data_IF_961750514983
#
_entry.id   IF_961750514983
#
_cell.length_a   1.000
_cell.length_b   1.000
_cell.length_c   1.000
_cell.angle_alpha   90.00
_cell.angle_beta   90.00
_cell.angle_gamma   90.00
#
_symmetry.space_group_name_H-M   'P 1'
#
loop_
_entity.id
_entity.type
_entity.pdbx_description
1 polymer ?
#
# COMPACT_ATOMS: atom_id res chain seq x y z
N UNK A 1 28.06 8.97 -24.91
CA UNK A 1 26.80 9.26 -24.11
C UNK A 1 26.81 7.78 -24.41
N UNK A 2 27.23 6.43 -23.63
CA UNK A 2 26.37 5.26 -23.36
C UNK A 2 24.82 5.13 -22.45
N UNK A 3 24.12 4.58 -23.20
CA UNK A 3 22.60 4.85 -22.81
C UNK A 3 22.64 4.04 -21.62
N UNK A 4 22.44 4.52 -20.49
CA UNK A 4 22.66 3.74 -19.18
C UNK A 4 21.38 2.83 -19.13
N UNK A 5 21.35 1.61 -18.12
CA UNK A 5 20.71 0.32 -18.07
C UNK A 5 19.22 1.17 -17.65
N UNK A 6 18.17 1.30 -18.22
CA UNK A 6 16.85 1.30 -17.35
C UNK A 6 15.92 0.15 -17.77
N UNK A 7 15.26 0.20 -16.82
CA UNK A 7 14.45 -0.70 -16.76
C UNK A 7 12.94 -0.39 -15.84
N UNK A 8 11.86 -1.05 -16.56
CA UNK A 8 10.65 -1.02 -16.21
C UNK A 8 9.97 -2.21 -16.26
N UNK A 9 9.65 -2.53 -14.96
CA UNK A 9 9.15 -3.84 -14.64
C UNK A 9 7.47 -3.52 -14.12
N UNK A 10 6.90 -3.42 -15.53
CA UNK A 10 5.85 -3.34 -15.55
C UNK A 10 4.99 -4.63 -15.85
N UNK A 11 4.27 -5.20 -15.30
CA UNK A 11 3.24 -6.74 -15.56
C UNK A 11 1.31 -6.19 -15.54
N UNK A 12 0.85 -5.26 -15.94
CA UNK A 12 -0.25 -4.86 -16.23
C UNK A 12 -2.05 -5.60 -15.99
N UNK A 13 -1.25 -7.11 -15.88
CA UNK A 13 -2.28 -8.57 -15.62
C UNK A 13 -1.52 -9.29 -14.22
N UNK A 14 -0.16 -8.77 -13.67
CA UNK A 14 0.02 -9.77 -12.76
C UNK A 14 1.32 -9.16 -12.45
N UNK A 15 1.82 -8.28 -11.49
CA UNK A 15 2.85 -7.83 -10.55
C UNK A 15 3.61 -8.95 -10.41
N UNK A 16 5.57 -9.69 -10.53
CA UNK A 16 5.90 -10.28 -10.18
C UNK A 16 5.82 -9.82 -8.35
N UNK A 17 5.96 -11.61 -8.09
CA UNK A 17 6.18 -11.61 -6.39
C UNK A 17 7.36 -10.70 -6.17
N UNK A 18 7.86 -9.70 -4.80
CA UNK A 18 8.48 -9.51 -4.42
C UNK A 18 9.88 -10.28 -4.41
N UNK A 19 9.94 -11.29 -4.09
CA UNK A 19 11.01 -12.14 -4.61
C UNK A 19 11.56 -12.22 -5.84
N UNK A 20 10.99 -12.35 -6.91
CA UNK A 20 11.01 -12.45 -8.25
C UNK A 20 11.97 -11.25 -8.96
N UNK A 21 10.85 -10.18 -8.69
CA UNK A 21 11.81 -8.43 -8.74
C UNK A 21 12.98 -8.49 -8.31
N UNK A 22 13.12 -8.91 -6.77
CA UNK A 22 14.79 -8.70 -6.46
C UNK A 22 15.54 -9.39 -6.79
N UNK A 23 15.25 -10.85 -7.51
CA UNK A 23 16.39 -11.74 -7.78
C UNK A 23 16.61 -11.34 -9.60
N UNK A 24 15.56 -10.32 -10.19
CA UNK A 24 15.76 -9.94 -11.41
C UNK A 24 16.75 -8.69 -11.50
N UNK A 25 16.74 -7.61 -10.16
CA UNK A 25 16.92 -6.69 -10.05
C UNK A 25 18.61 -7.15 -9.49
N UNK A 26 19.07 -8.14 -9.28
CA UNK A 26 20.26 -8.60 -8.70
C UNK A 26 21.11 -9.16 -10.22
N UNK A 27 20.28 -9.32 -11.46
CA UNK A 27 21.24 -9.59 -12.30
C UNK A 27 21.57 -8.63 -13.28
N UNK A 28 21.34 -7.17 -12.59
CA UNK A 28 21.49 -5.72 -13.17
C UNK A 28 22.27 -4.64 -12.33
N UNK A 29 23.48 -5.23 -12.36
CA UNK A 29 23.88 -4.36 -11.33
C UNK A 29 24.56 -2.75 -11.68
N UNK A 30 24.36 -2.41 -13.50
CA UNK A 30 24.59 -1.37 -13.37
C UNK A 30 23.58 -0.45 -14.06
N UNK A 31 22.45 -1.22 -13.55
CA UNK A 31 21.30 -0.32 -13.53
C UNK A 31 21.39 1.20 -12.92
N UNK A 32 20.72 2.01 -14.11
CA UNK A 32 20.90 3.66 -13.65
C UNK A 32 19.44 4.34 -13.56
N UNK A 33 18.30 3.59 -13.79
CA UNK A 33 17.22 3.89 -13.82
C UNK A 33 15.87 2.54 -13.17
N UNK A 34 15.29 2.42 -12.43
CA UNK A 34 14.58 1.58 -11.89
C UNK A 34 13.26 1.93 -12.02
N UNK A 35 11.86 1.53 -12.57
CA UNK A 35 10.36 1.58 -12.15
C UNK A 35 9.91 0.47 -11.83
N UNK A 36 9.22 0.34 -10.63
CA UNK A 36 8.66 -0.73 -10.09
C UNK A 36 7.40 -0.30 -10.22
N UNK A 37 6.62 -0.92 -10.74
CA UNK A 37 4.84 -1.10 -11.04
C UNK A 37 4.68 -2.34 -9.82
N UNK A 38 4.15 -1.78 -8.51
CA UNK A 38 3.78 -3.13 -7.62
C UNK A 38 2.59 -3.58 -7.41
N UNK A 39 1.56 -4.38 -7.53
CA UNK A 39 0.06 -4.33 -7.00
C UNK A 39 0.09 -5.00 -5.35
N UNK A 40 -0.42 -3.60 -5.02
CA UNK A 40 -0.13 -3.53 -3.42
C UNK A 40 -2.23 -4.81 -3.19
N UNK A 41 -1.16 -5.56 -2.37
CA UNK A 41 -2.71 -6.62 -1.58
C UNK A 41 -3.64 -5.55 -1.58
N UNK A 42 -4.77 -6.26 -1.35
CA UNK A 42 -5.92 -5.56 -1.33
C UNK A 42 -5.81 -5.39 0.55
N UNK A 43 -6.44 -4.48 0.99
CA UNK A 43 -6.39 -4.25 2.45
C UNK A 43 -6.74 -5.14 3.61
N UNK A 44 -7.78 -6.08 3.30
CA UNK A 44 -7.73 -7.27 3.76
C UNK A 44 -7.22 -8.15 4.29
N UNK A 45 -5.71 -8.32 3.20
CA UNK A 45 -4.91 -9.19 2.75
C UNK A 45 -3.54 -9.04 3.59
N UNK A 46 -3.90 -8.04 4.98
CA UNK A 46 -2.67 -7.69 5.61
C UNK A 46 -1.26 -8.48 5.89
N UNK A 47 -1.15 -9.55 5.79
CA UNK A 47 -0.74 -10.51 5.92
C UNK A 47 0.27 -10.76 4.87
N UNK A 48 -0.16 -10.47 3.85
CA UNK A 48 0.67 -10.43 2.64
C UNK A 48 1.24 -9.18 2.45
N UNK A 49 0.26 -7.93 2.75
CA UNK A 49 0.94 -6.59 2.45
C UNK A 49 2.03 -6.45 3.27
N UNK A 50 2.01 -6.94 4.37
CA UNK A 50 3.19 -6.80 5.40
C UNK A 50 4.38 -8.00 5.22
N UNK A 51 4.23 -9.16 4.11
CA UNK A 51 5.25 -9.83 3.87
C UNK A 51 5.88 -9.20 2.71
N UNK A 52 5.26 -9.01 1.88
CA UNK A 52 5.25 -8.42 0.34
C UNK A 52 6.30 -7.22 0.99
N UNK A 53 5.75 -5.95 1.75
CA UNK A 53 6.75 -5.18 2.25
C UNK A 53 8.22 -5.18 3.02
N UNK A 54 7.95 -6.17 3.75
CA UNK A 54 9.19 -7.17 4.44
C UNK A 54 10.32 -7.58 3.43
N UNK A 55 9.52 -8.05 2.26
CA UNK A 55 10.40 -9.14 1.23
C UNK A 55 11.59 -8.18 0.37
N UNK A 56 10.58 -7.33 -0.05
CA UNK A 56 11.04 -5.60 -0.52
C UNK A 56 12.44 -4.90 0.02
N UNK A 57 11.76 -4.96 1.35
CA UNK A 57 12.70 -3.99 2.16
C UNK A 57 14.55 -4.94 2.15
N UNK A 58 14.06 -6.32 2.66
CA UNK A 58 15.48 -6.85 2.74
C UNK A 58 16.13 -6.75 1.71
N UNK A 59 15.07 -7.28 0.41
CA UNK A 59 15.96 -7.63 -1.11
C UNK A 59 16.84 -5.96 -1.63
N UNK A 60 16.32 -4.96 -1.45
CA UNK A 60 16.70 -3.36 -1.31
C UNK A 60 17.67 -3.12 -0.55
N UNK A 61 18.13 -4.05 0.41
CA UNK A 61 19.38 -4.04 1.33
C UNK A 61 20.26 -4.64 1.28
N UNK A 62 19.60 -5.29 0.42
CA UNK A 62 20.83 -6.97 0.12
C UNK A 62 21.54 -6.31 -1.40
N UNK A 63 20.87 -6.00 -2.33
CA UNK A 63 21.88 -5.32 -4.00
C UNK A 63 22.02 -3.90 -3.25
N UNK A 64 23.54 -4.22 -4.52
CA UNK A 64 24.11 -3.20 -4.73
C UNK A 64 23.62 -2.25 -6.12
N UNK A 65 23.11 -1.10 -5.35
CA UNK A 65 22.98 -0.12 -6.52
C UNK A 65 24.19 1.17 -6.81
N UNK A 66 25.04 0.85 -6.97
CA UNK A 66 26.23 1.71 -7.00
C UNK A 66 26.08 2.73 -8.48
N UNK A 67 25.09 2.40 -9.35
CA UNK A 67 24.88 3.57 -10.69
C UNK A 67 23.38 3.79 -10.53
N UNK A 68 22.73 3.75 -9.61
CA UNK A 68 20.92 3.78 -9.70
C UNK A 68 21.14 5.55 -9.27
N UNK A 69 20.31 6.13 -10.18
CA UNK A 69 19.97 7.72 -10.45
C UNK A 69 18.96 7.69 -10.35
N UNK A 70 18.05 6.85 -10.84
CA UNK A 70 16.38 7.22 -10.65
C UNK A 70 15.84 6.33 -10.21
N UNK A 71 14.83 6.02 -8.85
CA UNK A 71 14.00 5.08 -8.60
C UNK A 71 12.65 5.51 -8.53
N UNK A 72 11.79 5.06 -8.86
CA UNK A 72 10.04 4.95 -9.12
C UNK A 72 9.59 4.00 -9.02
N UNK A 73 8.39 4.10 -7.39
CA UNK A 73 7.80 2.48 -6.77
C UNK A 73 6.72 3.69 -6.96
N UNK A 74 6.00 2.87 -7.42
CA UNK A 74 4.29 3.14 -8.10
C UNK A 74 3.82 1.82 -6.93
N UNK A 75 2.60 1.89 -5.89
CA UNK A 75 1.72 1.01 -5.48
C UNK A 75 0.53 1.14 -6.62
N UNK A 76 -0.64 -0.03 -6.93
CA UNK A 76 -1.36 -0.24 -7.71
C UNK A 76 -2.59 -0.16 -6.72
N UNK A 77 -3.41 0.65 -5.85
CA UNK A 77 -4.48 -0.11 -5.26
C UNK A 77 -5.39 1.69 -4.78
N UNK A 78 -6.64 1.37 -4.30
CA UNK A 78 -7.24 2.59 -3.97
C UNK A 78 -6.75 2.27 -2.27
N UNK A 79 -6.76 3.60 -1.90
CA UNK A 79 -6.75 3.81 -0.62
C UNK A 79 -8.59 3.33 0.74
N UNK A 80 -8.43 2.86 1.33
CA UNK A 80 -9.73 2.60 2.10
C UNK A 80 -10.54 4.39 2.17
N UNK A 81 -11.71 4.33 1.37
CA UNK A 81 -12.83 5.71 1.95
C UNK A 81 -13.48 5.27 3.18
N UNK A 82 -13.14 4.39 3.85
CA UNK A 82 -14.00 4.60 5.18
C UNK A 82 -13.25 4.16 6.36
N UNK A 83 -13.08 5.68 7.08
CA UNK A 83 -12.37 5.81 7.82
C UNK A 83 -12.91 4.73 9.88
N UNK A 84 -13.59 4.26 9.51
CA UNK A 84 -13.84 3.22 10.46
C UNK A 84 -12.86 1.39 9.90
N UNK A 85 -12.61 1.19 9.14
CA UNK A 85 -11.87 0.52 8.24
C UNK A 85 -10.57 0.40 8.87
N UNK A 86 -9.96 -0.68 9.90
CA UNK A 86 -9.13 -1.01 10.27
C UNK A 86 -8.28 -1.25 9.10
N UNK A 87 -7.00 -0.34 8.72
CA UNK A 87 -5.79 -0.75 7.65
C UNK A 87 -5.18 -1.92 8.41
N UNK A 88 -4.90 -2.06 9.54
CA UNK A 88 -3.86 -3.73 10.29
C UNK A 88 -2.51 -2.67 10.44
N UNK A 89 -1.84 -3.43 11.17
CA UNK A 89 -0.34 -2.84 11.07
C UNK A 89 0.24 -3.27 10.01
N UNK A 90 1.48 -3.04 9.62
CA UNK A 90 2.46 -3.27 8.42
C UNK A 90 3.83 -3.45 8.85
N UNK A 91 3.83 -3.13 10.30
CA UNK A 91 5.33 -3.84 10.83
C UNK A 91 5.44 -5.19 10.44
N UNK A 92 6.98 -5.74 11.01
CA UNK A 92 6.85 -7.03 11.13
C UNK A 92 6.92 -7.19 12.29
N UNK A 93 5.80 -8.18 13.04
CA UNK A 93 5.75 -8.93 14.47
C UNK A 93 7.17 -9.02 14.64
N UNK A 94 8.08 -9.73 14.75
CA UNK A 94 9.13 -10.49 14.80
C UNK A 94 10.42 -9.57 14.77
N UNK A 95 10.84 -8.46 14.30
CA UNK A 95 11.51 -8.09 14.40
C UNK A 95 11.59 -6.56 14.61
N UNK A 96 10.79 -5.90 14.57
CA UNK A 96 10.95 -3.87 14.37
C UNK A 96 9.92 -3.50 14.86
N UNK A 97 8.71 -2.70 15.76
CA UNK A 97 8.07 -1.83 15.53
C UNK A 97 8.39 -0.71 14.38
N UNK A 98 9.05 -1.05 13.84
CA UNK A 98 9.67 0.22 12.58
C UNK A 98 9.44 -0.65 11.69
N UNK A 99 8.90 0.75 10.54
CA UNK A 99 8.56 0.06 8.89
C UNK A 99 10.18 -0.22 8.21
N UNK A 100 10.26 -1.25 8.19
CA UNK A 100 11.77 -1.98 7.78
C UNK A 100 11.60 -1.02 5.98
N UNK A 101 10.86 -1.23 4.90
CA UNK A 101 10.54 -0.61 3.89
C UNK A 101 11.22 0.72 3.63
N UNK A 102 10.21 1.66 4.41
CA UNK A 102 11.11 2.67 4.39
C UNK A 102 12.71 3.49 4.97
N UNK A 103 12.66 2.39 6.27
CA UNK A 103 14.54 2.17 6.43
C UNK A 103 14.95 1.68 5.15
N UNK A 104 14.77 1.00 4.49
CA UNK A 104 15.91 0.40 3.40
C UNK A 104 15.87 1.25 2.66
N UNK A 105 14.48 2.34 1.71
CA UNK A 105 14.72 3.46 1.24
C UNK A 105 15.34 4.57 1.48
N UNK A 106 15.36 4.84 3.20
CA UNK A 106 16.38 5.56 3.79
C UNK A 106 18.08 5.64 2.93
N UNK A 107 18.12 4.20 3.85
CA UNK A 107 19.61 3.88 3.80
C UNK A 107 20.15 3.97 1.57
N UNK A 108 18.88 3.30 1.01
CA UNK A 108 19.54 3.46 -0.42
C UNK A 108 19.33 4.62 -0.77
N UNK A 109 18.41 5.41 -0.17
CA UNK A 109 19.29 7.17 -0.92
C UNK A 109 20.28 7.62 -0.12
N UNK A 110 20.82 7.02 0.50
CA UNK A 110 22.12 7.73 1.20
C UNK A 110 23.55 7.02 0.36
N UNK A 111 23.25 5.67 -0.31
CA UNK A 111 24.34 5.28 -0.14
C UNK A 111 24.53 4.94 -2.20
N UNK A 112 23.51 5.39 -2.71
CA UNK A 112 23.20 4.99 -4.07
C UNK A 112 23.45 6.14 -4.63
N UNK A 113 23.62 6.67 -5.93
CA UNK A 113 23.96 8.08 -6.28
C UNK A 113 22.62 8.56 -6.93
N UNK A 114 21.39 8.76 -5.97
CA UNK A 114 20.32 8.95 -6.47
C UNK A 114 19.98 10.49 -6.21
N UNK A 115 19.36 10.96 -7.93
CA UNK A 115 19.15 11.98 -8.04
C UNK A 115 17.67 11.98 -8.04
N UNK A 116 16.54 11.14 -8.32
CA UNK A 116 15.39 11.09 -8.24
C UNK A 116 14.96 9.64 -7.45
N UNK A 117 13.88 10.25 -6.86
CA UNK A 117 13.06 9.15 -5.76
C UNK A 117 11.65 9.83 -5.72
N UNK A 118 10.87 9.34 -6.56
CA UNK A 118 9.61 9.09 -6.97
C UNK A 118 8.53 7.40 -6.04
N UNK A 119 7.62 7.92 -4.98
CA UNK A 119 6.74 7.27 -4.22
C UNK A 119 5.45 7.27 -4.35
N UNK A 120 4.69 6.83 -5.46
CA UNK A 120 3.50 7.09 -5.57
C UNK A 120 2.54 5.89 -5.77
N UNK A 121 1.04 6.64 -5.51
CA UNK A 121 -0.55 5.53 -5.62
C UNK A 121 -0.39 5.10 -4.19
N UNK A 122 -0.78 6.07 -3.04
CA UNK A 122 -0.93 5.81 -1.99
C UNK A 122 0.32 5.07 -1.19
N UNK A 123 1.40 5.74 -1.22
CA UNK A 123 2.76 4.96 -0.31
C UNK A 123 2.64 5.45 1.15
N UNK A 124 2.57 4.03 1.97
CA UNK A 124 2.28 4.28 3.05
C UNK A 124 4.26 5.05 4.04
N UNK A 125 3.59 6.25 4.14
CA UNK A 125 5.15 6.42 4.31
C UNK A 125 5.46 6.17 6.03
N UNK A 126 6.65 6.68 6.44
CA UNK A 126 6.86 6.65 8.07
C UNK A 126 7.90 7.59 8.07
N UNK A 127 8.35 7.82 9.17
CA UNK A 127 9.22 8.84 10.01
C UNK A 127 10.63 8.45 9.58
N UNK A 128 11.24 7.12 9.17
CA UNK A 128 12.10 6.49 9.27
C UNK A 128 12.82 6.69 7.70
N UNK A 129 11.79 6.96 6.46
CA UNK A 129 11.88 7.43 5.03
C UNK A 129 13.13 8.77 5.26
N UNK A 130 12.70 9.85 6.53
CA UNK A 130 13.37 10.88 6.51
C UNK A 130 14.52 11.23 7.60
N UNK A 131 14.25 10.57 8.57
CA UNK A 131 14.88 10.62 9.89
C UNK A 131 15.74 9.21 10.44
N UNK A 132 17.09 9.49 10.13
CA UNK A 132 17.78 8.12 10.96
C UNK A 132 17.50 8.26 12.31
N UNK A 133 16.73 6.67 12.80
CA UNK A 133 16.60 6.15 13.66
C UNK A 133 17.33 6.60 15.23
N UNK A 134 18.34 6.18 14.99
CA UNK A 134 19.52 7.07 15.68
C UNK A 134 20.15 7.99 15.87
N UNK A 135 19.84 9.29 15.21
CA UNK A 135 20.65 10.60 15.10
C UNK A 135 19.63 11.51 14.81
N UNK A 136 19.53 12.40 16.08
CA UNK A 136 18.98 13.95 15.95
C UNK A 136 19.50 14.67 14.80
N UNK A 137 20.61 14.22 14.09
CA UNK A 137 21.08 14.90 13.05
C UNK A 137 19.88 15.44 11.64
N UNK A 138 20.16 16.27 11.38
CA UNK A 138 19.31 17.49 10.26
C UNK A 138 19.19 16.53 9.36
N UNK A 139 18.65 15.73 8.18
CA UNK A 139 18.20 14.57 7.14
C UNK A 139 19.13 15.58 6.37
N UNK A 140 19.36 14.38 5.70
CA UNK A 140 20.42 14.92 4.43
C UNK A 140 20.56 13.68 3.68
N UNK A 141 20.26 14.76 2.23
CA UNK A 141 20.90 13.58 1.08
C UNK A 141 21.40 14.22 0.08
N UNK A 142 22.95 13.06 -0.04
CA UNK A 142 23.64 13.63 -0.45
C UNK A 142 23.89 13.84 -2.12
N UNK A 143 22.94 13.73 -3.09
CA UNK A 143 22.76 13.41 -4.24
C UNK A 143 21.14 13.72 -4.68
N UNK A 144 20.42 13.24 -3.95
CA UNK A 144 18.72 13.72 -4.16
C UNK A 144 18.46 15.31 -5.00
N UNK A 145 17.84 15.42 -6.06
CA UNK A 145 17.45 16.75 -6.33
C UNK A 145 15.69 16.77 -6.66
N UNK A 146 15.31 15.77 -7.05
CA UNK A 146 14.09 15.57 -6.85
C UNK A 146 13.27 14.60 -5.83
N UNK A 147 12.46 14.97 -5.61
CA UNK A 147 11.50 14.00 -4.05
C UNK A 147 9.85 14.18 -4.42
N UNK A 148 9.44 13.07 -5.08
CA UNK A 148 7.78 12.95 -5.21
C UNK A 148 7.46 11.93 -4.36
N UNK A 149 6.05 11.91 -3.39
CA UNK A 149 5.91 11.00 -2.44
C UNK A 149 4.31 11.43 -2.64
N UNK A 150 3.38 10.69 -3.05
CA UNK A 150 1.99 10.41 -2.99
C UNK A 150 1.84 9.71 -1.89
N UNK A 151 1.40 10.18 -0.49
CA UNK A 151 1.27 9.48 1.04
C UNK A 151 0.17 9.25 0.84
N UNK A 152 -0.41 7.81 1.44
CA UNK A 152 -1.17 7.11 1.48
C UNK A 152 -1.73 7.92 2.79
N UNK A 153 -2.98 7.66 3.01
CA UNK A 153 -3.83 8.56 4.57
C UNK A 153 -3.85 7.56 5.26
N UNK A 154 -3.04 6.09 5.34
CA UNK A 154 -2.89 5.29 6.53
C UNK A 154 -1.78 5.07 6.81
N UNK A 155 -0.79 5.34 7.99
CA UNK A 155 -0.20 5.24 8.81
C UNK A 155 0.67 3.42 8.57
N UNK A 156 2.05 2.94 8.77
CA UNK A 156 2.31 1.60 8.68
C UNK A 156 1.92 0.73 9.99
N UNK A 157 1.53 1.57 11.22
CA UNK A 157 1.03 0.67 12.23
C UNK A 157 -0.51 0.87 12.33
N UNK A 158 -1.18 1.65 11.12
CA UNK A 158 -2.68 1.47 10.92
C UNK A 158 -3.52 2.57 11.29
N UNK A 159 -2.64 3.32 11.56
CA UNK A 159 -3.50 4.90 12.17
C UNK A 159 -3.76 5.76 10.50
N UNK A 160 -5.13 6.52 10.99
CA UNK A 160 -4.71 7.94 9.82
C UNK A 160 -3.90 8.74 9.85
N UNK A 161 -3.84 8.76 8.90
CA UNK A 161 -2.67 10.12 8.73
C UNK A 161 -4.05 11.83 9.16
N UNK A 162 -4.83 11.42 8.48
CA UNK A 162 -5.82 13.13 8.83
C UNK A 162 -7.13 12.44 9.46
N UNK A 163 -7.32 13.18 10.73
CA UNK A 163 -8.19 13.64 11.63
C UNK A 163 -8.95 14.20 11.28
N UNK A 164 -9.76 13.82 10.30
CA UNK A 164 -11.25 14.97 9.62
C UNK A 164 -11.93 14.70 10.85
N UNK A 165 -12.76 16.26 11.36
CA UNK A 165 -13.85 16.25 11.73
C UNK A 165 -14.73 15.40 11.19
N UNK A 166 -15.45 13.97 11.91
CA UNK A 166 -16.53 13.53 11.22
C UNK A 166 -17.79 14.15 11.21
N UNK A 167 -17.51 15.24 12.73
CA UNK A 167 -18.49 15.83 12.39
C UNK A 167 -19.00 17.24 11.47
N UNK A 168 -17.90 17.28 11.14
CA UNK A 168 -17.79 18.75 10.34
C UNK A 168 -18.62 18.55 8.75
N UNK A 169 -18.88 16.94 8.38
CA UNK A 169 -18.91 16.67 7.12
C UNK A 169 -20.46 17.18 6.89
N UNK A 170 -21.01 18.14 5.97
CA UNK A 170 -22.42 17.88 5.88
C UNK A 170 -22.94 16.20 5.35
N UNK A 171 -23.97 16.12 6.12
CA UNK A 171 -24.45 14.46 5.63
C UNK A 171 -25.41 14.93 4.61
N UNK A 172 -24.60 14.16 3.41
CA UNK A 172 -25.50 14.21 2.09
C UNK A 172 -27.01 13.35 2.28
N UNK A 173 -27.90 14.11 2.01
CA UNK A 173 -29.34 13.34 1.91
C UNK A 173 -29.17 11.82 1.02
N UNK A 174 -28.13 11.83 0.42
CA UNK A 174 -27.63 10.65 -1.24
C UNK A 174 -27.27 9.58 -0.34
N UNK A 175 -26.50 10.11 0.82
CA UNK A 175 -25.61 8.81 1.79
C UNK A 175 -26.73 8.27 2.40
N UNK A 176 -28.07 8.46 3.55
CA UNK A 176 -28.60 7.91 3.98
C UNK A 176 -29.04 7.01 3.28
N UNK A 177 -29.68 6.98 2.04
CA UNK A 177 -30.53 6.05 0.63
C UNK A 177 -29.92 4.86 1.05
N UNK A 178 -28.34 4.52 0.92
CA UNK A 178 -27.77 3.47 0.64
C UNK A 178 -28.03 2.65 1.81
N UNK A 179 -28.89 2.87 3.28
CA UNK A 179 -28.68 1.71 3.86
C UNK A 179 -30.72 1.50 4.50
N UNK A 180 -31.54 1.56 3.54
CA UNK A 180 -32.98 1.45 3.64
C UNK A 180 -33.86 1.43 2.24
N UNK A 181 -33.26 0.23 1.28
CA UNK A 181 -33.87 -0.31 0.32
C UNK A 181 -33.27 -1.77 0.81
N UNK A 182 -34.18 -2.11 1.63
CA UNK A 182 -34.34 -3.69 1.64
C UNK A 182 -36.14 -3.49 1.99
N UNK A 183 -36.62 -3.14 0.20
CA UNK A 183 -38.33 -3.35 0.19
C UNK A 183 -38.63 -5.27 0.25
N UNK A 184 -38.82 -5.97 1.13
CA UNK A 184 -39.22 -7.34 1.58
C UNK A 184 -39.98 -7.43 2.87
N UNK A 185 -41.04 -6.52 3.51
CA UNK A 185 -41.84 -6.90 3.88
C UNK A 185 -42.57 -7.72 3.26
N UNK A 186 -42.71 -9.36 3.60
CA UNK A 186 -43.85 -9.73 4.19
C UNK A 186 -43.94 -10.80 5.72
N UNK A 187 -44.90 -10.60 5.95
CA UNK A 187 -44.90 -11.66 7.57
C UNK A 187 -45.56 -12.89 6.78
N UNK A 188 -45.22 -13.52 7.93
CA UNK A 188 -46.04 -14.88 7.97
C UNK A 188 -45.39 -16.45 7.74
N UNK A 189 -45.09 -16.85 8.66
CA UNK A 189 -45.13 -18.39 9.13
C UNK A 189 -45.33 -19.38 7.50
N UNK A 190 -44.43 -20.60 8.15
CA UNK A 190 -44.50 -21.84 8.26
C UNK A 190 -43.45 -22.53 7.84
N UNK A 191 -43.40 -23.69 9.00
CA UNK A 191 -42.54 -25.36 8.43
C UNK A 191 -42.34 -25.46 7.24
N UNK A 192 -40.77 -25.88 6.88
CA UNK A 192 -40.38 -27.21 7.14
C UNK A 192 -38.70 -26.76 6.70
N UNK A 193 -37.99 -28.07 7.64
CA UNK A 193 -36.47 -28.26 7.10
C UNK A 193 -36.68 -29.23 5.79
N UNK A 194 -35.47 -28.19 4.89
CA UNK A 194 -35.17 -29.02 3.80
C UNK A 194 -33.61 -27.80 3.03
N UNK A 195 -33.02 -28.76 2.52
CA UNK A 195 -31.70 -28.43 2.01
C UNK A 195 -31.64 -27.03 0.87
N UNK A 196 -31.23 -26.24 1.08
CA UNK A 196 -30.87 -25.33 0.17
C UNK A 196 -29.85 -24.64 0.37
N UNK A 197 -28.21 -25.05 -0.56
CA UNK A 197 -27.09 -24.36 -0.73
C UNK A 197 -27.57 -23.01 -1.18
N UNK A 198 -27.06 -22.11 -0.39
CA UNK A 198 -27.19 -20.60 -0.58
C UNK A 198 -26.39 -20.01 -1.76
N UNK A 199 -27.27 -20.03 -3.27
CA UNK A 199 -26.26 -19.36 -3.77
C UNK A 199 -26.12 -18.06 -3.89
N UNK A 200 -25.01 -17.47 -3.03
CA UNK A 200 -24.75 -16.21 -2.76
C UNK A 200 -24.70 -15.84 -3.89
N UNK A 201 -25.58 -14.71 -4.27
CA UNK A 201 -25.33 -13.96 -5.62
C UNK A 201 -23.98 -12.96 -6.15
N UNK A 202 -23.29 -13.05 -6.88
CA UNK A 202 -22.28 -12.52 -7.36
C UNK A 202 -22.65 -11.13 -6.88
N UNK A 203 -23.53 -10.19 -6.66
CA UNK A 203 -23.12 -8.77 -6.27
C UNK A 203 -23.55 -9.40 -4.91
N UNK A 204 -23.81 -9.94 -3.92
CA UNK A 204 -23.81 -10.10 -2.14
C UNK A 204 -22.42 -10.21 -2.63
N UNK A 205 -21.67 -11.25 -2.97
CA UNK A 205 -20.04 -11.17 -2.70
C UNK A 205 -19.24 -10.16 -3.08
N UNK A 206 -19.71 -9.11 -4.30
CA UNK A 206 -19.44 -7.71 -4.34
C UNK A 206 -19.23 -7.18 -3.08
N UNK A 207 -20.44 -6.49 -3.05
CA UNK A 207 -20.84 -6.03 -1.80
C UNK A 207 -19.86 -6.16 -0.48
N UNK A 208 -20.02 -7.28 0.14
CA UNK A 208 -18.98 -7.84 0.81
C UNK A 208 -17.63 -7.75 0.55
N UNK A 209 -17.24 -8.18 -0.33
CA UNK A 209 -15.73 -7.50 -0.51
C UNK A 209 -15.31 -6.15 -0.51
N UNK A 210 -16.59 -5.57 -1.32
CA UNK A 210 -16.15 -3.45 -0.62
C UNK A 210 -16.20 -3.38 0.31
N UNK A 211 -16.74 -4.04 1.27
CA UNK A 211 -16.62 -3.60 3.06
C UNK A 211 -15.52 -4.24 3.39
N UNK A 212 -15.26 -5.36 3.13
CA UNK A 212 -13.90 -5.79 3.70
C UNK A 212 -12.27 -4.89 3.23
N UNK A 213 -12.77 -4.16 2.19
CA UNK A 213 -11.06 -3.60 1.98
C UNK A 213 -11.63 -2.04 2.51
N UNK A 214 -13.06 -1.61 2.94
CA UNK A 214 -12.62 -0.50 3.50
C UNK A 214 -13.61 0.46 2.38
N UNK A 215 -13.84 0.16 1.53
CA UNK A 215 -14.53 0.53 -0.08
C UNK A 215 -15.99 1.38 0.04
N UNK A 216 -16.36 1.10 1.28
CA UNK A 216 -18.08 1.62 1.53
C UNK A 216 -18.09 2.43 2.79
N UNK A 217 -18.07 3.62 2.96
CA UNK A 217 -18.51 4.45 3.94
C UNK A 217 -19.62 3.69 5.04
N UNK A 218 -19.15 3.33 6.19
CA UNK A 218 -20.20 2.82 7.20
C UNK A 218 -20.56 4.47 8.54
N UNK A 219 -21.58 5.00 8.37
CA UNK A 219 -22.08 4.84 9.80
C UNK A 219 -22.56 4.29 10.62
N UNK A 220 -21.86 4.46 11.74
CA UNK A 220 -22.12 3.69 12.74
C UNK A 220 -22.95 4.92 13.90
#
# INVERSE_FOLDING_TARGET
MGDGERVILNVPSRSPYPTATIKLLAALPKLEALELRLLQPKPKLIEIKREHRYILARGLEALSFSSLKSLCIYYEYPEPYNHHFLPGNLHEPRTSPVDSLNIALHKLSQIAPLTILKLTGGWVVSPELFWPIESESTPFWPTLEYLEIEPSIVTPDGKYYYTGDPDSIPIDPQDLNYGLTDPSSDEELSSNKEYIGVSITSSKRQERDKRLNGLVPQHI
#
